data_IF_070201603964
#
_entry.id   IF_070201603964
#
_cell.length_a   1.000
_cell.length_b   1.000
_cell.length_c   1.000
_cell.angle_alpha   90.00
_cell.angle_beta   90.00
_cell.angle_gamma   90.00
#
_symmetry.space_group_name_H-M   'P 1'
#
loop_
_entity.id
_entity.type
_entity.pdbx_description
1 polymer ?
#
# COMPACT_ATOMS: atom_id res chain seq x y z
N UNK A 1 39.08 -3.55 -43.50
CA UNK A 1 39.29 -3.91 -42.10
C UNK A 1 38.10 -4.53 -41.90
N UNK A 2 37.59 -5.24 -40.94
CA UNK A 2 36.23 -5.80 -40.58
C UNK A 2 35.20 -4.95 -39.63
N UNK A 3 34.42 -4.49 -39.90
CA UNK A 3 33.48 -3.68 -38.88
C UNK A 3 32.73 -4.89 -38.13
N UNK A 4 32.75 -5.33 -36.51
CA UNK A 4 31.54 -6.18 -36.22
C UNK A 4 30.14 -5.32 -35.81
N UNK A 5 28.91 -5.54 -36.00
CA UNK A 5 27.81 -4.78 -35.84
C UNK A 5 27.06 -5.85 -34.80
N UNK A 6 26.93 -5.36 -33.68
CA UNK A 6 25.92 -5.77 -32.50
C UNK A 6 24.80 -5.84 -32.35
N UNK A 7 24.09 -6.09 -32.66
CA UNK A 7 22.23 -5.57 -32.55
C UNK A 7 21.78 -6.20 -31.00
N UNK A 8 21.13 -5.68 -30.64
CA UNK A 8 20.24 -6.15 -29.71
C UNK A 8 18.82 -6.27 -29.63
N UNK A 9 18.16 -7.03 -29.55
CA UNK A 9 17.09 -7.08 -29.44
C UNK A 9 15.83 -5.55 -28.19
N UNK A 10 15.57 -4.78 -29.63
CA UNK A 10 14.69 -3.49 -29.02
C UNK A 10 15.76 -2.16 -29.42
N UNK A 11 16.91 -1.89 -30.33
CA UNK A 11 17.00 -1.51 -31.11
C UNK A 11 18.47 -0.31 -30.33
N UNK A 12 19.10 -0.97 -29.64
CA UNK A 12 20.56 -0.79 -29.75
C UNK A 12 21.71 -1.43 -30.50
N UNK A 13 22.37 -0.73 -31.02
CA UNK A 13 23.77 -1.26 -32.38
C UNK A 13 24.85 -0.70 -31.69
N UNK A 14 25.46 -1.78 -31.41
CA UNK A 14 27.39 -1.58 -31.16
C UNK A 14 28.07 -1.91 -32.07
N UNK A 15 29.17 -1.20 -32.20
CA UNK A 15 30.20 -0.97 -33.25
C UNK A 15 31.33 -1.94 -33.04
N UNK A 16 32.14 -2.57 -33.44
CA UNK A 16 33.04 -3.16 -32.70
C UNK A 16 34.55 -2.83 -34.21
N UNK A 17 35.35 -3.14 -34.03
CA UNK A 17 36.99 -2.93 -35.58
C UNK A 17 37.69 -3.73 -35.20
N UNK A 18 37.92 -4.82 -36.06
CA UNK A 18 38.55 -6.64 -36.10
C UNK A 18 40.17 -6.13 -36.16
N UNK A 19 40.97 -6.17 -35.59
CA UNK A 19 42.46 -5.63 -35.63
C UNK A 19 42.98 -6.50 -36.62
N UNK A 20 44.48 -6.65 -37.18
CA UNK A 20 44.85 -6.95 -38.86
C UNK A 20 45.36 -8.99 -38.29
N UNK A 21 44.79 -9.48 -37.55
CA UNK A 21 44.17 -10.84 -37.03
C UNK A 21 43.11 -11.38 -37.31
N UNK A 22 42.13 -10.29 -37.08
CA UNK A 22 40.50 -10.51 -37.24
C UNK A 22 40.34 -10.74 -36.31
N UNK A 23 40.68 -10.34 -34.93
CA UNK A 23 40.32 -10.18 -33.42
C UNK A 23 39.46 -9.34 -33.27
N UNK A 24 38.71 -9.83 -31.99
CA UNK A 24 37.80 -7.94 -32.00
C UNK A 24 37.02 -8.46 -30.55
N UNK A 25 36.77 -7.04 -29.74
CA UNK A 25 36.42 -7.57 -28.58
C UNK A 25 35.71 -6.04 -27.89
N UNK A 26 34.56 -5.82 -27.71
CA UNK A 26 33.83 -5.08 -27.16
C UNK A 26 32.95 -5.51 -26.06
N UNK A 27 32.48 -4.17 -24.89
CA UNK A 27 31.70 -4.54 -23.88
C UNK A 27 30.67 -4.11 -24.40
N UNK A 28 29.29 -5.11 -23.94
CA UNK A 28 27.99 -4.69 -24.10
C UNK A 28 27.20 -4.99 -23.26
N UNK A 29 26.90 -4.01 -23.00
CA UNK A 29 25.47 -3.68 -21.60
C UNK A 29 24.80 -4.79 -21.97
N UNK A 30 24.40 -5.57 -20.97
CA UNK A 30 23.25 -6.43 -20.92
C UNK A 30 22.39 -6.05 -19.81
N UNK A 31 21.29 -5.67 -20.38
CA UNK A 31 19.90 -5.77 -19.28
C UNK A 31 19.66 -6.91 -18.54
N UNK A 32 18.97 -7.17 -16.77
CA UNK A 32 18.70 -7.72 -16.28
C UNK A 32 18.06 -9.22 -17.04
N UNK A 33 17.58 -10.16 -16.61
CA UNK A 33 17.31 -11.26 -17.80
C UNK A 33 17.79 -11.98 -19.32
N UNK A 34 16.26 -12.00 -20.40
CA UNK A 34 16.88 -12.19 -21.45
C UNK A 34 17.92 -11.48 -21.89
N UNK A 35 18.99 -11.49 -22.69
CA UNK A 35 19.44 -10.45 -23.55
C UNK A 35 19.81 -11.29 -24.98
N UNK A 36 19.39 -11.06 -26.01
CA UNK A 36 19.44 -11.35 -27.30
C UNK A 36 20.09 -10.96 -27.94
N UNK A 37 21.17 -10.78 -29.01
CA UNK A 37 22.55 -10.11 -29.43
C UNK A 37 22.16 -10.88 -30.34
N UNK A 38 22.50 -10.41 -32.14
CA UNK A 38 22.40 -10.73 -33.30
C UNK A 38 24.07 -9.97 -33.46
N UNK A 39 25.17 -10.68 -34.37
CA UNK A 39 26.19 -10.22 -34.59
C UNK A 39 26.72 -10.27 -36.23
N UNK A 40 26.94 -9.78 -36.59
CA UNK A 40 26.93 -9.61 -38.04
C UNK A 40 28.54 -8.98 -38.39
N UNK A 41 29.37 -9.39 -39.67
CA UNK A 41 30.46 -9.45 -39.86
C UNK A 41 30.10 -8.15 -40.97
N UNK A 42 31.25 -6.55 -41.11
CA UNK A 42 30.26 -5.87 -42.21
C UNK A 42 32.12 -5.87 -43.02
N UNK A 43 32.61 -5.51 -44.30
CA UNK A 43 33.24 -5.41 -44.50
C UNK A 43 33.18 -3.53 -45.17
N UNK A 44 34.76 -3.06 -44.50
CA UNK A 44 34.53 -1.39 -44.31
C UNK A 44 34.84 -0.63 -45.62
N UNK A 45 35.25 -1.40 -46.59
CA UNK A 45 35.05 -0.49 -47.96
C UNK A 45 34.12 -0.65 -48.83
N UNK A 46 33.11 -1.66 -48.42
CA UNK A 46 31.78 -2.12 -49.49
C UNK A 46 30.74 -1.97 -48.62
N UNK A 47 30.52 -2.13 -47.26
CA UNK A 47 29.38 -2.53 -46.46
C UNK A 47 28.98 -3.72 -46.79
N UNK A 48 29.45 -4.68 -47.16
CA UNK A 48 28.65 -6.20 -47.70
C UNK A 48 28.91 -6.87 -46.03
N UNK A 49 27.72 -7.08 -45.99
CA UNK A 49 27.58 -7.92 -44.66
C UNK A 49 28.43 -9.80 -44.54
N UNK A 50 28.78 -10.59 -43.71
CA UNK A 50 28.72 -11.70 -43.49
C UNK A 50 27.73 -12.60 -44.39
N UNK A 51 27.62 -13.70 -44.86
CA UNK A 51 26.89 -14.30 -44.88
C UNK A 51 25.87 -15.19 -43.82
N UNK A 52 26.51 -15.18 -42.60
CA UNK A 52 26.26 -15.57 -41.52
C UNK A 52 26.38 -14.81 -40.46
N UNK A 53 25.06 -14.90 -40.29
CA UNK A 53 24.82 -14.27 -38.36
C UNK A 53 25.22 -14.64 -37.21
N UNK A 54 25.89 -14.21 -36.14
CA UNK A 54 25.94 -14.62 -35.23
C UNK A 54 25.08 -14.54 -34.14
N UNK A 55 23.90 -15.41 -33.39
CA UNK A 55 23.09 -15.45 -32.41
C UNK A 55 23.54 -15.61 -31.02
N UNK A 56 23.32 -14.75 -30.29
CA UNK A 56 23.81 -15.40 -28.83
C UNK A 56 22.37 -14.92 -27.72
N UNK A 57 22.50 -15.93 -26.86
CA UNK A 57 21.25 -15.53 -26.19
C UNK A 57 22.56 -15.47 -24.87
N UNK A 58 22.28 -14.41 -24.01
CA UNK A 58 22.86 -14.52 -22.44
C UNK A 58 21.59 -14.16 -21.73
N UNK A 59 21.88 -15.15 -20.52
CA UNK A 59 20.89 -14.93 -19.32
C UNK A 59 21.42 -14.12 -18.16
N UNK A 60 21.43 -12.51 -17.79
CA UNK A 60 22.01 -12.05 -16.78
C UNK A 60 20.95 -12.61 -15.20
N UNK A 61 21.54 -13.23 -14.54
CA UNK A 61 20.49 -13.89 -13.72
C UNK A 61 20.30 -12.56 -13.00
N UNK A 62 18.48 -12.54 -12.42
CA UNK A 62 18.06 -11.32 -11.86
C UNK A 62 18.90 -11.80 -9.91
N UNK A 63 19.47 -10.64 -9.17
CA UNK A 63 19.81 -11.18 -7.93
C UNK A 63 18.47 -11.82 -7.17
N UNK A 64 18.95 -13.26 -7.13
CA UNK A 64 18.20 -13.07 -5.72
C UNK A 64 18.93 -12.83 -4.07
N UNK A 65 18.67 -11.96 -3.71
CA UNK A 65 18.31 -11.29 -2.66
C UNK A 65 17.68 -11.80 -2.15
N UNK A 66 17.53 -12.07 -0.32
CA UNK A 66 16.45 -12.54 -0.07
C UNK A 66 15.12 -11.23 -0.43
N UNK A 67 14.04 -11.50 0.09
CA UNK A 67 12.91 -10.49 0.13
C UNK A 67 13.24 -9.63 0.67
N UNK A 68 12.95 -8.08 0.48
CA UNK A 68 13.20 -7.40 0.90
C UNK A 68 12.77 -6.74 2.97
N UNK A 69 13.68 -6.30 3.31
CA UNK A 69 13.16 -5.97 4.85
C UNK A 69 11.57 -5.86 5.06
N UNK A 70 11.70 -6.78 5.72
CA UNK A 70 10.08 -6.68 6.46
C UNK A 70 10.11 -7.11 7.76
N UNK A 71 9.78 -6.82 9.36
CA UNK A 71 9.47 -7.41 10.80
C UNK A 71 8.47 -6.45 10.80
N UNK A 72 6.93 -7.41 11.60
CA UNK A 72 5.97 -7.09 12.39
C UNK A 72 6.15 -7.47 13.46
N UNK A 73 6.31 -6.24 14.29
CA UNK A 73 6.33 -5.79 15.61
C UNK A 73 5.15 -5.43 16.56
N UNK A 74 3.89 -5.19 15.72
CA UNK A 74 3.12 -5.22 16.65
C UNK A 74 1.77 -4.91 15.77
N UNK A 75 0.87 -6.13 15.76
CA UNK A 75 0.37 -6.55 16.49
C UNK A 75 1.41 -7.92 17.14
N UNK A 76 1.47 -8.51 18.46
CA UNK A 76 1.85 -9.49 18.78
C UNK A 76 0.90 -10.42 18.08
N UNK A 77 1.21 -11.98 18.37
CA UNK A 77 0.34 -13.23 17.97
C UNK A 77 -0.67 -13.37 18.94
N UNK A 78 -1.67 -13.64 18.63
CA UNK A 78 -2.86 -14.07 19.72
C UNK A 78 -3.29 -12.59 19.94
N UNK A 79 -3.13 -11.28 19.50
CA UNK A 79 -3.58 -10.25 20.81
C UNK A 79 -4.98 -10.16 20.53
N UNK A 80 -5.33 -9.76 21.58
CA UNK A 80 -6.97 -9.19 21.86
C UNK A 80 -7.02 -7.85 21.96
N UNK A 81 -7.67 -7.44 20.62
CA UNK A 81 -8.04 -5.55 20.65
C UNK A 81 -9.71 -5.70 20.40
N UNK A 82 -9.63 -4.89 21.74
CA UNK A 82 -10.62 -4.52 22.47
C UNK A 82 -11.19 -2.94 22.07
N UNK A 83 -12.30 -2.83 21.73
CA UNK A 83 -12.84 -1.49 21.29
C UNK A 83 -11.77 -0.58 20.67
N UNK A 84 -10.74 -0.94 19.88
CA UNK A 84 -10.14 -0.01 19.31
C UNK A 84 -9.69 -0.59 17.94
N UNK A 85 -9.13 -0.02 17.06
CA UNK A 85 -8.29 -0.27 15.66
C UNK A 85 -7.45 -1.20 16.08
N UNK A 86 -6.98 -2.09 15.01
CA UNK A 86 -5.77 -3.05 15.16
C UNK A 86 -4.68 -1.92 14.64
N UNK A 87 -3.35 -1.51 15.51
CA UNK A 87 -2.16 -0.87 15.54
C UNK A 87 -1.18 -1.86 14.87
N UNK A 88 -0.85 -1.81 13.72
CA UNK A 88 0.04 -2.29 12.79
C UNK A 88 1.20 -1.29 13.32
N UNK A 89 2.45 -2.16 13.72
CA UNK A 89 3.60 -1.61 14.15
C UNK A 89 4.47 -2.35 13.16
N UNK A 90 5.48 -2.09 12.21
CA UNK A 90 6.33 -3.09 11.53
C UNK A 90 7.40 -1.89 10.62
N UNK A 91 8.74 -2.98 10.43
CA UNK A 91 10.01 -1.87 9.94
C UNK A 91 10.29 -2.48 8.63
N UNK A 92 10.26 -1.62 7.63
CA UNK A 92 10.40 -2.26 6.83
C UNK A 92 11.61 -1.29 5.74
N UNK A 93 11.79 -1.11 3.95
CA UNK A 93 12.94 -0.31 3.97
C UNK A 93 11.95 1.01 3.33
N UNK A 94 13.00 2.59 3.78
CA UNK A 94 12.31 3.46 3.62
C UNK A 94 11.26 3.68 2.63
N UNK A 95 10.08 4.10 2.61
CA UNK A 95 9.31 4.61 1.32
C UNK A 95 8.56 3.18 0.63
N UNK A 96 9.09 2.47 1.35
CA UNK A 96 8.34 0.72 0.69
C UNK A 96 7.02 0.13 1.13
N UNK A 97 6.45 0.17 -0.07
CA UNK A 97 4.66 0.20 -0.12
C UNK A 97 4.84 -1.18 0.26
N UNK A 98 3.86 -1.87 1.45
CA UNK A 98 3.17 -3.05 1.70
C UNK A 98 1.98 -3.25 1.32
N UNK A 99 1.95 -4.05 1.04
CA UNK A 99 0.32 -4.93 1.07
C UNK A 99 -0.39 -5.33 2.23
N UNK A 100 -1.31 -5.33 2.80
CA UNK A 100 -1.35 -5.75 3.81
C UNK A 100 -3.44 -6.35 3.54
N UNK A 101 -3.38 -7.81 4.13
CA UNK A 101 -4.28 -8.66 4.12
C UNK A 101 -4.98 -9.32 5.41
N UNK A 102 -5.99 -8.91 5.95
CA UNK A 102 -6.34 -9.19 6.77
C UNK A 102 -7.55 -10.47 6.39
N UNK A 103 -7.71 -11.23 6.38
CA UNK A 103 -8.60 -12.68 6.30
C UNK A 103 -9.16 -13.10 7.59
N UNK A 104 -10.87 -12.78 7.50
CA UNK A 104 -11.39 -13.04 8.82
C UNK A 104 -11.57 -14.93 8.75
N UNK A 105 -12.15 -15.38 9.73
CA UNK A 105 -12.49 -17.07 9.64
C UNK A 105 -13.75 -17.36 8.75
N UNK A 106 -14.41 -15.75 8.61
CA UNK A 106 -15.88 -15.77 7.47
C UNK A 106 -16.28 -14.68 6.90
N UNK A 107 -16.33 -14.29 5.87
CA UNK A 107 -16.50 -13.41 5.07
C UNK A 107 -15.43 -12.91 4.40
N UNK A 108 -15.40 -11.90 3.77
CA UNK A 108 -14.56 -11.06 2.71
C UNK A 108 -13.24 -10.73 3.22
N UNK A 109 -12.08 -10.85 2.74
CA UNK A 109 -10.81 -9.95 3.43
C UNK A 109 -11.00 -8.44 3.76
N UNK A 110 -9.89 -7.96 4.27
CA UNK A 110 -9.74 -6.68 3.71
C UNK A 110 -8.34 -6.31 3.28
N UNK A 111 -8.47 -5.56 2.14
CA UNK A 111 -7.12 -4.96 1.70
C UNK A 111 -6.72 -3.95 2.21
N UNK A 112 -5.67 -3.51 2.09
CA UNK A 112 -5.31 -2.45 2.39
C UNK A 112 -3.69 -2.06 2.11
N UNK A 113 -3.09 -0.68 1.72
CA UNK A 113 -2.04 -0.47 1.72
C UNK A 113 -0.96 0.48 2.99
N UNK A 114 0.01 0.16 3.21
CA UNK A 114 0.92 0.47 4.29
C UNK A 114 2.18 1.08 3.75
N UNK A 115 2.46 2.79 3.76
CA UNK A 115 4.09 2.84 3.31
C UNK A 115 4.57 3.72 4.39
N UNK A 116 5.70 3.28 4.39
CA UNK A 116 6.96 2.81 5.16
C UNK A 116 7.43 4.35 4.81
N UNK A 117 7.75 5.42 6.30
CA UNK A 117 7.67 6.49 6.30
C UNK A 117 10.10 6.41 6.10
N UNK A 118 10.30 7.32 5.97
CA UNK A 118 12.05 8.21 5.78
C UNK A 118 12.83 7.34 6.58
N UNK A 119 12.15 6.71 7.65
CA UNK A 119 13.38 5.62 8.43
C UNK A 119 12.93 4.46 8.12
N UNK A 120 11.84 3.89 7.54
CA UNK A 120 11.61 2.87 7.41
C UNK A 120 10.42 2.29 8.37
N UNK A 121 9.85 3.13 9.27
CA UNK A 121 9.23 2.72 10.05
C UNK A 121 7.37 2.80 9.87
N UNK A 122 6.55 1.90 10.00
CA UNK A 122 4.97 1.53 10.01
C UNK A 122 4.16 1.27 11.31
N UNK A 123 3.23 2.84 11.45
CA UNK A 123 3.00 2.87 12.32
C UNK A 123 1.21 3.02 12.07
N UNK A 124 0.07 2.62 11.80
CA UNK A 124 -0.85 2.70 11.06
C UNK A 124 -1.94 2.23 11.47
N UNK A 125 -3.31 2.21 11.47
CA UNK A 125 -4.06 1.48 12.19
C UNK A 125 -4.88 0.76 11.13
N UNK A 126 -5.16 -0.45 11.45
CA UNK A 126 -6.07 -1.26 10.58
C UNK A 126 -7.54 -1.36 11.38
N UNK A 127 -8.76 -0.99 10.31
CA UNK A 127 -9.99 -0.99 10.71
C UNK A 127 -10.67 -2.23 10.63
N UNK A 128 -10.45 -3.33 11.63
CA UNK A 128 -11.08 -4.31 11.13
C UNK A 128 -12.60 -4.51 12.19
N UNK A 129 -14.04 -5.00 11.58
CA UNK A 129 -14.96 -5.53 12.56
C UNK A 129 -14.55 -6.71 13.80
N UNK A 130 -14.98 -6.83 13.97
CA UNK A 130 -15.13 -7.71 15.18
C UNK A 130 -15.21 -9.26 14.71
N UNK A 131 -14.07 -10.11 15.34
CA UNK A 131 -13.77 -11.29 14.68
C UNK A 131 -12.20 -11.76 15.08
N UNK A 132 -12.51 -13.04 14.81
CA UNK A 132 -10.99 -13.29 14.10
C UNK A 132 -10.32 -13.24 13.00
N UNK A 133 -9.09 -12.59 13.02
CA UNK A 133 -8.09 -12.28 12.09
C UNK A 133 -6.78 -13.16 11.99
N UNK A 134 -6.83 -13.38 10.85
CA UNK A 134 -5.12 -13.48 10.36
C UNK A 134 -5.16 -12.30 9.31
N UNK A 135 -3.64 -11.63 9.48
CA UNK A 135 -3.30 -10.27 9.07
C UNK A 135 -1.71 -10.83 8.55
N UNK A 136 -1.54 -11.20 7.26
CA UNK A 136 -0.35 -11.12 6.59
C UNK A 136 -0.37 -9.44 5.40
N UNK A 137 1.02 -9.11 6.10
CA UNK A 137 1.91 -7.99 5.14
C UNK A 137 2.95 -8.69 4.56
N UNK A 138 2.87 -7.99 3.26
CA UNK A 138 3.89 -8.38 2.37
C UNK A 138 4.37 -7.14 1.34
N UNK A 139 5.58 -7.73 1.86
CA UNK A 139 6.73 -6.25 0.77
C UNK A 139 7.27 -6.77 -0.45
N UNK A 140 7.41 -6.52 -1.66
CA UNK A 140 7.51 -6.77 -2.84
C UNK A 140 9.26 -5.88 -3.04
N UNK A 141 9.84 -6.67 -3.37
CA UNK A 141 11.58 -6.48 -3.43
C UNK A 141 11.97 -6.37 -5.42
N UNK A 142 13.27 -5.86 -5.96
CA UNK A 142 13.36 -6.11 -6.82
C UNK A 142 13.38 -7.69 -7.48
N UNK A 143 13.03 -7.85 -8.70
CA UNK A 143 13.29 -8.91 -9.42
C UNK A 143 12.25 -10.14 -9.12
N UNK A 144 10.97 -9.65 -8.37
CA UNK A 144 9.85 -10.38 -7.94
C UNK A 144 10.11 -11.42 -6.43
N UNK A 145 10.94 -10.92 -6.39
CA UNK A 145 11.24 -11.63 -4.63
C UNK A 145 10.45 -10.75 -3.56
N UNK A 146 9.73 -11.45 -2.59
CA UNK A 146 8.83 -11.47 -1.80
C UNK A 146 9.16 -11.43 -0.26
N UNK A 147 8.79 -10.83 0.69
CA UNK A 147 8.96 -11.19 2.37
C UNK A 147 7.32 -10.78 2.59
N UNK A 148 7.36 -12.06 3.41
CA UNK A 148 5.63 -12.12 4.08
C UNK A 148 5.87 -12.30 5.49
N UNK A 149 5.05 -11.73 6.78
CA UNK A 149 5.12 -12.04 7.54
C UNK A 149 3.77 -12.08 8.38
N UNK A 150 3.21 -12.67 9.15
CA UNK A 150 1.98 -13.14 9.15
C UNK A 150 1.63 -13.43 10.71
N UNK A 151 0.33 -12.53 11.41
CA UNK A 151 -0.21 -12.31 12.62
C UNK A 151 -1.31 -12.60 13.07
N UNK A 152 -2.07 -13.53 13.82
CA UNK A 152 -3.32 -13.74 13.89
C UNK A 152 -3.80 -12.68 15.29
N UNK A 153 -5.07 -12.06 15.09
CA UNK A 153 -5.33 -11.91 16.32
C UNK A 153 -7.04 -11.57 16.38
N UNK A 154 -7.67 -11.56 17.73
CA UNK A 154 -9.12 -11.12 17.58
C UNK A 154 -9.72 -9.80 18.36
N UNK A 155 -10.67 -9.07 17.23
CA UNK A 155 -10.98 -7.94 17.51
C UNK A 155 -12.85 -7.69 18.74
N UNK A 156 -12.86 -7.14 19.65
CA UNK A 156 -13.92 -7.04 20.01
C UNK A 156 -14.61 -5.74 19.86
N UNK A 157 -15.87 -5.64 20.26
CA UNK A 157 -16.37 -4.25 20.36
C UNK A 157 -17.57 -4.56 21.56
N UNK A 158 -17.40 -3.88 22.53
CA UNK A 158 -18.73 -3.87 23.58
C UNK A 158 -19.26 -2.91 23.79
N UNK A 159 -19.15 -1.85 22.45
CA UNK A 159 -20.30 -0.47 22.42
C UNK A 159 -19.93 -0.20 21.04
N UNK A 160 -20.13 1.25 21.17
CA UNK A 160 -19.94 2.42 19.70
C UNK A 160 -18.27 2.72 19.43
N UNK A 161 -17.80 2.53 18.70
CA UNK A 161 -16.32 3.12 18.32
C UNK A 161 -16.16 3.41 16.92
N UNK A 162 -16.63 4.96 16.52
CA UNK A 162 -16.70 5.38 15.48
C UNK A 162 -15.05 6.06 14.90
N UNK A 163 -14.56 5.79 14.16
CA UNK A 163 -13.53 6.33 13.38
C UNK A 163 -13.77 7.39 12.35
N UNK A 164 -13.31 8.77 12.67
CA UNK A 164 -13.60 9.60 11.46
C UNK A 164 -12.38 10.43 11.06
N UNK A 165 -11.84 9.74 9.63
CA UNK A 165 -10.87 10.19 8.61
C UNK A 165 -11.19 11.41 7.49
N UNK A 166 -9.96 12.46 7.64
CA UNK A 166 -11.02 13.54 6.67
C UNK A 166 -9.72 12.80 5.33
N UNK A 167 -9.99 12.01 4.31
CA UNK A 167 -9.52 11.86 3.11
C UNK A 167 -9.90 12.76 1.77
N UNK A 168 -10.73 13.91 2.52
CA UNK A 168 -10.94 15.12 1.19
C UNK A 168 -10.60 16.20 2.18
N UNK A 169 -11.31 16.88 1.27
CA UNK A 169 -10.65 18.97 1.88
C UNK A 169 -11.16 18.96 3.00
N UNK A 170 -11.89 17.86 4.24
CA UNK A 170 -11.54 17.69 5.31
C UNK A 170 -13.20 18.71 5.86
N UNK A 171 -13.46 18.95 7.37
CA UNK A 171 -14.94 18.66 7.47
C UNK A 171 -14.87 19.31 8.89
N UNK A 172 -15.34 20.27 9.72
CA UNK A 172 -16.11 20.48 10.81
C UNK A 172 -16.49 19.59 11.31
N UNK A 173 -16.64 18.84 12.24
CA UNK A 173 -17.40 18.06 13.37
C UNK A 173 -17.47 18.04 14.59
N UNK A 174 -18.61 17.88 15.20
CA UNK A 174 -18.78 17.64 16.40
C UNK A 174 -19.71 16.67 17.37
N UNK A 175 -18.98 15.90 18.36
CA UNK A 175 -19.76 14.66 18.29
C UNK A 175 -20.20 14.47 20.12
N UNK A 176 -21.12 13.90 20.02
CA UNK A 176 -21.92 13.25 21.48
C UNK A 176 -21.57 11.91 21.87
N UNK A 177 -21.01 11.70 22.89
CA UNK A 177 -21.14 10.32 23.40
C UNK A 177 -22.15 9.62 24.46
N UNK A 178 -22.84 9.16 24.67
CA UNK A 178 -24.10 8.55 25.38
C UNK A 178 -25.13 10.03 25.48
N UNK A 179 -24.92 10.77 24.90
CA UNK A 179 -25.48 12.46 24.98
C UNK A 179 -25.33 13.29 25.61
N UNK A 180 -23.73 13.09 25.61
CA UNK A 180 -23.03 14.06 26.60
C UNK A 180 -22.11 14.50 25.28
N UNK A 181 -21.23 15.95 25.48
CA UNK A 181 -19.99 16.28 24.06
C UNK A 181 -19.56 15.23 24.28
N UNK A 182 -18.48 15.25 23.15
CA UNK A 182 -17.62 14.46 23.49
C UNK A 182 -15.97 15.24 23.30
N UNK A 183 -15.33 14.83 24.59
CA UNK A 183 -14.35 15.56 24.43
C UNK A 183 -13.02 16.01 23.32
N UNK A 184 -13.19 14.95 22.66
CA UNK A 184 -11.97 15.14 21.21
C UNK A 184 -12.71 16.26 20.24
N UNK A 185 -13.93 16.55 20.41
CA UNK A 185 -14.33 17.61 19.84
C UNK A 185 -14.31 18.42 20.62
N UNK A 186 -14.95 18.68 21.45
CA UNK A 186 -15.23 19.67 22.61
C UNK A 186 -16.52 20.43 22.10
N UNK A 187 -16.99 21.59 23.35
CA UNK A 187 -18.68 22.20 22.69
C UNK A 187 -18.35 22.58 21.54
N UNK A 188 -17.40 23.03 20.80
CA UNK A 188 -17.40 24.12 19.85
C UNK A 188 -17.24 23.26 18.32
N UNK A 189 -17.15 22.13 18.56
CA UNK A 189 -16.93 20.89 17.46
C UNK A 189 -14.95 21.34 17.17
N UNK A 190 -14.50 20.30 16.37
CA UNK A 190 -13.20 20.18 15.77
C UNK A 190 -13.52 20.55 13.71
N UNK A 191 -12.36 21.14 13.26
CA UNK A 191 -12.12 21.11 11.92
C UNK A 191 -11.13 19.97 11.87
N UNK A 192 -11.86 19.03 11.00
CA UNK A 192 -10.86 17.69 10.72
C UNK A 192 -10.22 18.39 9.17
N UNK A 193 -9.03 18.34 8.84
CA UNK A 193 -8.04 18.70 7.88
C UNK A 193 -7.39 17.07 7.21
N UNK A 194 -7.24 17.10 5.89
CA UNK A 194 -6.67 16.28 4.79
C UNK A 194 -5.86 15.16 5.97
N UNK A 195 -5.98 14.00 6.00
CA UNK A 195 -5.06 13.29 6.72
C UNK A 195 -5.08 12.96 8.05
N UNK A 196 -6.19 14.25 8.71
CA UNK A 196 -6.43 14.34 10.56
C UNK A 196 -7.40 12.75 10.86
N UNK A 197 -7.12 12.11 11.63
CA UNK A 197 -8.71 11.14 12.27
C UNK A 197 -8.34 11.72 13.77
N UNK A 198 -9.18 11.22 13.85
CA UNK A 198 -9.79 10.77 14.81
C UNK A 198 -10.66 9.51 15.30
N UNK A 199 -11.09 8.90 16.67
CA UNK A 199 -11.83 8.13 17.46
C UNK A 199 -13.11 8.58 18.67
N UNK A 200 -13.95 8.31 18.57
CA UNK A 200 -15.00 8.38 19.70
C UNK A 200 -15.23 6.99 19.72
N UNK A 201 -15.83 7.14 21.47
CA UNK A 201 -15.86 6.07 22.05
C UNK A 201 -17.26 6.31 22.72
N UNK A 202 -18.35 5.13 23.22
CA UNK A 202 -19.36 5.70 23.93
C UNK A 202 -20.10 4.08 23.65
N UNK A 203 -20.83 3.67 25.22
CA UNK A 203 -21.64 2.61 25.27
C UNK A 203 -22.57 2.17 24.49
N UNK A 204 -23.55 3.33 24.48
CA UNK A 204 -24.83 3.37 24.00
C UNK A 204 -25.21 3.89 22.57
N UNK A 205 -24.79 5.27 22.28
CA UNK A 205 -24.71 6.17 21.24
C UNK A 205 -23.52 7.07 20.85
N UNK A 206 -22.97 6.97 19.84
CA UNK A 206 -22.00 8.18 19.15
C UNK A 206 -23.01 8.91 18.39
N UNK A 207 -23.09 10.25 18.40
CA UNK A 207 -23.88 11.12 17.58
C UNK A 207 -22.62 12.14 16.86
N UNK A 208 -22.39 12.08 15.96
CA UNK A 208 -21.71 13.07 14.72
C UNK A 208 -22.80 14.59 14.20
N UNK A 209 -22.16 15.24 14.28
CA UNK A 209 -22.75 16.52 13.36
C UNK A 209 -21.38 16.92 12.33
N UNK A 210 -21.39 17.21 11.30
CA UNK A 210 -20.67 17.53 10.11
C UNK A 210 -21.52 18.86 9.86
N UNK A 211 -20.09 19.43 9.17
CA UNK A 211 -20.29 20.39 8.36
C UNK A 211 -20.03 19.73 6.63
N UNK A 212 -19.88 18.86 6.59
CA UNK A 212 -19.83 18.47 4.90
C UNK A 212 -19.18 16.89 5.37
N UNK A 213 -20.19 15.85 5.31
CA UNK A 213 -19.78 14.77 6.00
C UNK A 213 -18.81 14.08 4.79
N UNK A 214 -19.54 13.38 3.24
CA UNK A 214 -18.77 13.12 2.33
C UNK A 214 -17.72 13.71 2.09
N UNK A 215 -17.02 14.60 2.62
CA UNK A 215 -15.50 15.09 2.60
C UNK A 215 -14.82 14.41 3.79
N UNK A 216 -15.40 12.70 4.42
CA UNK A 216 -14.61 12.13 5.52
C UNK A 216 -15.12 10.34 5.02
N UNK A 217 -14.47 9.27 5.77
CA UNK A 217 -14.42 8.34 5.93
C UNK A 217 -14.61 8.24 7.45
N UNK A 218 -16.08 7.05 7.04
CA UNK A 218 -16.29 7.24 8.88
C UNK A 218 -16.01 5.14 8.83
N UNK A 219 -15.79 4.75 10.20
CA UNK A 219 -16.19 3.57 10.46
C UNK A 219 -17.03 3.38 11.85
N UNK A 220 -17.89 2.28 12.03
CA UNK A 220 -18.37 2.15 13.17
C UNK A 220 -17.88 0.61 13.17
N UNK A 221 -17.14 0.24 14.62
CA UNK A 221 -17.21 -0.77 14.94
C UNK A 221 -16.16 -1.55 14.20
N UNK A 222 -15.07 -1.04 13.54
CA UNK A 222 -14.12 -1.44 12.26
C UNK A 222 -14.53 -1.09 11.22
N UNK A 223 -15.75 -1.74 11.00
CA UNK A 223 -16.64 -1.56 9.54
C UNK A 223 -16.49 -0.28 9.09
N UNK A 224 -15.83 0.11 7.37
CA UNK A 224 -16.07 0.96 6.95
C UNK A 224 -17.33 1.56 6.65
N UNK A 225 -17.92 2.90 6.34
CA UNK A 225 -19.48 2.88 5.92
C UNK A 225 -18.92 3.26 4.43
N UNK A 226 -20.46 2.98 4.16
CA UNK A 226 -20.91 4.17 2.89
C UNK A 226 -20.94 5.38 2.93
N UNK A 227 -20.90 6.25 2.20
CA UNK A 227 -20.42 7.73 2.09
C UNK A 227 -22.09 8.23 2.96
N UNK A 228 -21.65 9.16 3.71
CA UNK A 228 -23.02 9.57 4.35
C UNK A 228 -23.48 11.11 3.59
N UNK A 229 -24.23 11.28 3.87
CA UNK A 229 -24.95 12.78 3.07
C UNK A 229 -24.07 12.80 1.74
N UNK A 230 -24.09 14.77 1.59
CA UNK A 230 -23.60 15.29 0.32
C UNK A 230 -22.17 16.02 0.24
N UNK A 231 -21.35 16.59 -0.26
CA UNK A 231 -20.76 17.57 -0.42
C UNK A 231 -20.77 19.03 0.15
N UNK A 232 -20.65 19.30 1.14
CA UNK A 232 -21.16 20.81 1.31
C UNK A 232 -22.22 20.88 2.45
N UNK A 233 -22.98 20.00 2.49
CA UNK A 233 -24.22 20.19 3.23
C UNK A 233 -23.86 19.60 4.69
N UNK A 234 -24.67 20.16 5.50
CA UNK A 234 -24.36 20.18 6.85
C UNK A 234 -25.64 18.91 7.36
N UNK A 235 -24.79 17.65 7.95
CA UNK A 235 -25.79 16.37 8.96
C UNK A 235 -25.44 15.96 9.94
N UNK A 236 -26.40 15.06 10.29
CA UNK A 236 -26.30 14.39 11.62
C UNK A 236 -26.46 13.11 11.80
N UNK A 237 -25.59 12.11 12.32
CA UNK A 237 -26.30 10.65 12.33
C UNK A 237 -25.77 10.21 13.83
N UNK A 238 -26.46 9.52 14.19
CA UNK A 238 -26.23 8.65 15.22
C UNK A 238 -26.18 6.73 14.94
N UNK A 239 -25.01 6.57 15.68
CA UNK A 239 -24.23 5.42 15.18
C UNK A 239 -24.67 4.75 16.65
N UNK A 240 -25.09 3.48 16.57
CA UNK A 240 -25.25 2.26 17.57
C UNK A 240 -24.33 0.85 17.44
N UNK A 241 -24.20 0.38 18.62
CA UNK A 241 -23.52 -0.55 18.91
C UNK A 241 -23.97 -2.11 18.16
N UNK A 242 -25.07 -1.95 17.54
CA UNK A 242 -25.74 -2.77 16.78
C UNK A 242 -25.23 -2.97 15.49
N UNK A 243 -24.14 -2.13 15.06
CA UNK A 243 -23.73 -1.63 13.62
C UNK A 243 -25.03 -0.88 12.89
N UNK A 244 -26.17 -0.25 13.72
CA UNK A 244 -27.29 0.90 13.16
C UNK A 244 -26.65 1.94 12.56
N UNK A 245 -26.47 3.18 11.47
CA UNK A 245 -26.82 4.22 11.55
C UNK A 245 -27.79 5.13 11.06
N UNK A 246 -28.28 5.90 11.87
CA UNK A 246 -29.47 6.91 11.14
C UNK A 246 -29.37 8.29 11.48
N UNK A 247 -30.33 8.46 10.68
CA UNK A 247 -30.67 10.15 10.98
C UNK A 247 -30.13 10.70 12.42
N UNK A 248 -29.59 11.91 12.74
CA UNK A 248 -29.69 12.50 14.12
C UNK A 248 -30.31 13.79 13.96
N UNK A 249 -31.04 14.31 15.23
CA UNK A 249 -31.80 15.54 15.59
C UNK A 249 -30.83 16.47 16.25
N UNK A 250 -29.38 16.11 16.05
CA UNK A 250 -28.30 17.22 16.78
C UNK A 250 -27.88 18.49 16.07
N UNK A 251 -28.48 19.11 16.98
CA UNK A 251 -27.95 20.84 16.63
C UNK A 251 -26.77 21.46 15.77
#
# INVERSE_FOLDING_TARGET
KARIRIERLGGETITAIADETGLWSVEVPLDRGKNELSITALDDGTGTASAETLTRVLIVPLPTGGGPKLELLGPTEGARIENAPVRIEASSEPGQVLSVTATPATGSPVVTQFTADSSGGIASDLLLPAGEWRITLAAAGLGGATSTVERSVSVNYSGVVVTVEATGSGSWVRAWSDGVVDPTTGSTGLTLVKGGRFTIKATRLVELRFGSPASLTLSLNGRILDRLGEVGVTGAWAFAPNGSVTPSNRK
#
